data_IF_895286402246
#
_entry.id   IF_895286402246
#
_cell.length_a   1.000
_cell.length_b   1.000
_cell.length_c   1.000
_cell.angle_alpha   90.00
_cell.angle_beta   90.00
_cell.angle_gamma   90.00
#
_symmetry.space_group_name_H-M   'P 1'
#
loop_
_entity.id
_entity.type
_entity.pdbx_description
1 polymer ?
#
# COMPACT_ATOMS: atom_id res chain seq x y z
N UNK A 1 9.90 62.48 35.56
CA UNK A 1 8.40 61.67 35.68
C UNK A 1 8.56 60.55 34.38
N UNK A 2 8.03 59.88 34.69
CA UNK A 2 7.83 58.85 33.57
C UNK A 2 6.09 58.73 32.98
N UNK A 3 6.28 58.70 31.33
CA UNK A 3 5.05 58.21 30.54
C UNK A 3 5.71 57.30 29.61
N UNK A 4 5.94 55.88 29.29
CA UNK A 4 5.57 54.93 28.52
C UNK A 4 3.94 55.41 27.55
N UNK A 5 3.84 55.47 26.34
CA UNK A 5 2.94 55.41 25.12
C UNK A 5 3.34 55.38 24.12
N UNK A 6 3.66 54.53 23.23
CA UNK A 6 3.03 53.67 22.27
C UNK A 6 3.12 52.50 21.77
N UNK A 7 3.60 51.44 22.06
CA UNK A 7 3.47 50.62 21.53
C UNK A 7 2.14 50.03 20.27
N UNK A 8 2.12 50.18 19.48
CA UNK A 8 1.61 49.07 18.77
C UNK A 8 1.65 48.43 17.37
N UNK A 9 3.40 49.05 17.04
CA UNK A 9 4.04 48.69 15.34
C UNK A 9 3.99 46.98 15.03
N UNK A 10 4.18 46.38 16.28
CA UNK A 10 4.48 45.09 15.91
C UNK A 10 3.02 43.77 15.95
N UNK A 11 1.69 44.29 15.27
CA UNK A 11 0.71 43.49 15.00
C UNK A 11 0.63 43.62 13.64
N UNK A 12 1.55 43.54 12.61
CA UNK A 12 1.45 43.22 11.06
C UNK A 12 2.37 42.07 11.19
N UNK A 13 2.89 41.15 12.48
CA UNK A 13 3.42 39.67 12.08
C UNK A 13 2.16 38.98 12.60
N UNK A 14 2.25 37.55 11.93
CA UNK A 14 1.65 36.32 12.11
C UNK A 14 0.14 36.60 11.04
N UNK A 15 0.02 36.63 9.76
CA UNK A 15 -0.75 35.42 9.53
C UNK A 15 -0.40 35.04 8.13
N UNK A 16 0.92 34.71 8.11
CA UNK A 16 1.52 33.55 7.27
C UNK A 16 0.58 32.05 7.09
N UNK A 17 -0.53 32.52 7.03
CA UNK A 17 -1.24 30.61 7.02
C UNK A 17 -0.68 29.61 6.28
N UNK A 18 0.18 29.13 6.90
CA UNK A 18 0.95 28.17 6.15
C UNK A 18 -0.82 26.84 5.05
N UNK A 19 -0.98 27.32 4.30
CA UNK A 19 -1.61 26.42 4.20
C UNK A 19 -0.78 24.89 3.99
N UNK A 20 -0.71 23.65 5.29
CA UNK A 20 -0.22 22.69 5.63
C UNK A 20 -1.13 21.61 4.26
N UNK A 21 -0.67 21.71 2.87
CA UNK A 21 -0.71 20.35 2.82
C UNK A 21 -0.81 19.37 3.23
N UNK A 22 -1.40 18.69 3.96
CA UNK A 22 -1.82 17.22 4.21
C UNK A 22 -1.69 16.34 3.01
N UNK A 23 -0.61 16.25 2.70
CA UNK A 23 -0.16 15.26 1.71
C UNK A 23 -0.61 13.54 2.20
N UNK A 24 -1.66 13.59 1.69
CA UNK A 24 -2.27 12.21 2.17
C UNK A 24 -1.54 10.67 2.53
N UNK A 25 -0.64 10.83 3.18
CA UNK A 25 0.02 10.39 3.77
C UNK A 25 -0.64 9.17 3.75
N UNK A 26 -0.12 7.64 3.29
CA UNK A 26 -0.61 6.39 3.17
C UNK A 26 -0.75 5.83 4.27
N UNK A 27 -2.34 5.66 4.82
CA UNK A 27 -2.15 4.83 6.20
C UNK A 27 -1.32 3.69 6.54
N UNK A 28 -0.93 2.85 5.49
CA UNK A 28 -0.41 1.86 5.59
C UNK A 28 0.97 2.61 5.27
N UNK A 29 2.36 2.41 6.16
CA UNK A 29 3.84 3.25 5.92
C UNK A 29 4.51 1.69 5.06
N UNK A 30 5.27 2.68 3.93
CA UNK A 30 6.01 1.92 3.10
C UNK A 30 6.43 0.75 3.68
N UNK A 31 7.37 1.06 4.98
CA UNK A 31 8.52 0.01 5.69
C UNK A 31 7.57 -1.21 6.13
N UNK A 32 6.01 -0.89 6.35
CA UNK A 32 4.90 -1.89 7.27
C UNK A 32 4.81 -2.41 5.88
N UNK A 33 4.20 -2.31 4.39
CA UNK A 33 3.90 -2.60 3.32
C UNK A 33 4.71 -3.47 2.82
N UNK A 34 6.61 -3.53 2.99
CA UNK A 34 7.88 -3.87 2.09
C UNK A 34 7.65 -5.38 3.36
N UNK A 35 7.46 -5.11 4.97
CA UNK A 35 7.71 -6.30 5.55
C UNK A 35 5.96 -7.47 5.24
N UNK A 36 5.24 -6.82 4.83
CA UNK A 36 3.95 -7.69 4.63
C UNK A 36 4.48 -8.48 3.69
N UNK A 37 4.93 -8.10 2.84
CA UNK A 37 5.43 -8.77 1.14
C UNK A 37 6.39 -9.78 1.52
N UNK A 38 7.45 -9.73 2.20
CA UNK A 38 8.61 -10.42 2.74
C UNK A 38 8.09 -11.49 3.75
N UNK A 39 7.02 -11.19 4.44
CA UNK A 39 6.27 -12.30 5.17
C UNK A 39 5.85 -13.11 5.13
N UNK A 40 5.00 -12.95 3.72
CA UNK A 40 4.03 -13.18 2.73
C UNK A 40 5.00 -14.30 1.80
N UNK A 41 6.14 -14.03 1.40
CA UNK A 41 7.18 -15.12 0.77
C UNK A 41 8.06 -15.88 1.39
N UNK A 42 8.00 -15.58 2.59
CA UNK A 42 8.54 -16.37 3.73
C UNK A 42 7.67 -17.41 3.92
N UNK A 43 6.49 -17.09 4.48
CA UNK A 43 5.45 -18.20 4.39
C UNK A 43 4.80 -19.08 3.45
N UNK A 44 4.74 -18.59 2.10
CA UNK A 44 4.61 -19.42 0.96
C UNK A 44 5.99 -20.39 0.52
N UNK A 45 7.41 -20.48 1.43
CA UNK A 45 8.25 -21.14 1.19
C UNK A 45 8.98 -20.34 -0.59
N UNK A 46 8.88 -19.72 -0.76
CA UNK A 46 9.67 -19.24 -1.92
C UNK A 46 10.10 -17.91 -1.82
N UNK A 47 10.41 -17.71 -0.52
CA UNK A 47 11.45 -16.29 -0.45
C UNK A 47 12.78 -17.08 -0.23
N UNK A 48 13.33 -18.08 -0.57
CA UNK A 48 14.84 -17.65 -0.96
C UNK A 48 15.07 -17.74 -2.64
N UNK A 49 14.04 -17.90 -3.25
CA UNK A 49 14.00 -17.91 -4.66
C UNK A 49 13.55 -16.53 -5.53
N UNK A 50 12.57 -15.86 -4.61
CA UNK A 50 11.97 -14.67 -5.04
C UNK A 50 12.12 -13.58 -4.35
N UNK A 51 12.50 -12.29 -5.13
CA UNK A 51 12.66 -11.09 -4.59
C UNK A 51 11.66 -10.17 -4.89
N UNK A 52 11.82 -8.74 -4.18
CA UNK A 52 10.96 -7.41 -4.28
C UNK A 52 11.60 -7.26 -4.84
N UNK A 53 11.50 -6.92 -5.80
CA UNK A 53 11.73 -5.63 -7.00
C UNK A 53 11.68 -4.21 -7.08
N UNK A 54 10.17 -4.20 -6.57
CA UNK A 54 9.63 -3.22 -6.55
C UNK A 54 8.51 -3.14 -5.18
N UNK A 55 7.91 -1.89 -5.15
CA UNK A 55 7.02 -1.20 -4.26
C UNK A 55 6.46 0.12 -4.57
N UNK A 56 5.33 -0.03 -5.22
CA UNK A 56 4.87 1.10 -5.52
C UNK A 56 3.40 1.54 -4.67
N UNK A 57 3.39 2.74 -4.74
CA UNK A 57 1.65 2.87 -4.07
C UNK A 57 0.82 3.35 -5.65
N UNK A 58 -0.19 2.75 -5.48
CA UNK A 58 -1.39 2.80 -6.48
C UNK A 58 -2.31 2.83 -5.84
N UNK A 59 -3.30 4.14 -6.70
CA UNK A 59 -4.69 4.69 -6.33
C UNK A 59 -5.57 4.19 -7.62
N UNK A 60 -6.65 3.97 -6.92
CA UNK A 60 -7.91 3.48 -8.16
C UNK A 60 -8.76 4.73 -7.86
N UNK A 61 -9.47 4.24 -9.06
CA UNK A 61 -10.11 5.89 -9.40
C UNK A 61 -11.72 6.31 -8.41
N UNK A 62 -11.63 5.33 -7.23
CA UNK A 62 -12.21 5.47 -6.01
C UNK A 62 -11.59 6.34 -4.98
N UNK A 63 -10.44 6.87 -5.13
CA UNK A 63 -9.53 7.28 -4.06
C UNK A 63 -8.74 6.34 -3.15
N UNK A 64 -9.20 4.75 -3.19
CA UNK A 64 -8.88 3.86 -2.48
C UNK A 64 -7.47 3.31 -3.29
N UNK A 65 -6.11 3.60 -2.09
CA UNK A 65 -4.93 3.17 -2.35
C UNK A 65 -4.35 1.95 -2.12
N UNK A 66 -3.70 1.12 -2.14
CA UNK A 66 -2.48 0.50 -2.02
C UNK A 66 -1.35 0.28 -2.52
N UNK A 67 -0.65 -0.41 -1.49
CA UNK A 67 0.62 -1.07 -2.34
C UNK A 67 0.82 -1.74 -2.84
N UNK A 68 1.62 -2.25 -3.85
CA UNK A 68 1.82 -3.10 -4.99
C UNK A 68 3.00 -3.59 -5.14
N UNK A 69 3.51 -4.85 -4.01
CA UNK A 69 4.86 -5.25 -4.29
C UNK A 69 4.88 -6.21 -5.69
N UNK A 70 6.00 -6.04 -6.10
CA UNK A 70 6.30 -6.80 -7.32
C UNK A 70 7.09 -7.72 -7.06
N UNK A 71 7.11 -9.40 -7.66
CA UNK A 71 8.04 -10.00 -7.55
C UNK A 71 9.05 -10.19 -8.62
N UNK A 72 10.36 -10.37 -8.28
CA UNK A 72 11.53 -10.67 -9.30
C UNK A 72 11.34 -11.33 -10.95
N UNK A 73 10.43 -12.93 -10.37
CA UNK A 73 10.08 -13.43 -11.17
C UNK A 73 8.54 -14.20 -11.05
N UNK A 74 8.16 -14.62 -11.64
CA UNK A 74 6.49 -14.81 -11.84
C UNK A 74 6.26 -16.64 -10.84
N UNK A 75 5.76 -16.59 -9.16
CA UNK A 75 5.62 -17.79 -8.71
C UNK A 75 4.37 -18.27 -9.14
N UNK A 76 4.47 -19.93 -9.24
CA UNK A 76 3.16 -20.17 -9.07
C UNK A 76 2.30 -20.56 -8.12
N UNK A 77 1.18 -20.39 -8.94
CA UNK A 77 -0.20 -19.37 -7.43
C UNK A 77 -1.25 -20.69 -7.88
N UNK A 78 -0.41 -21.82 -6.35
CA UNK A 78 -1.77 -22.75 -5.63
C UNK A 78 -1.32 -23.85 -6.75
N UNK A 79 -2.41 -25.32 -6.61
CA UNK A 79 -1.84 -26.29 -7.28
C UNK A 79 -1.99 -26.41 -8.64
N UNK A 80 -2.81 -25.66 -9.23
CA UNK A 80 -3.30 -25.63 -10.61
C UNK A 80 -2.58 -24.82 -11.58
N UNK A 81 -1.18 -25.78 -11.95
CA UNK A 81 -0.02 -24.88 -12.64
C UNK A 81 -0.58 -23.70 -13.93
N UNK A 82 -1.65 -23.21 -13.67
CA UNK A 82 -2.23 -22.63 -15.09
C UNK A 82 -2.01 -21.01 -14.45
N UNK A 83 -1.81 -20.89 -13.34
CA UNK A 83 -1.99 -19.35 -13.01
C UNK A 83 -0.38 -18.38 -12.36
N UNK A 84 0.27 -17.76 -12.79
CA UNK A 84 1.35 -17.12 -12.31
C UNK A 84 0.99 -15.87 -11.45
N UNK A 85 1.43 -15.65 -10.34
CA UNK A 85 1.36 -15.04 -9.31
C UNK A 85 2.49 -14.30 -9.61
N UNK A 86 2.21 -12.80 -10.27
CA UNK A 86 3.47 -11.49 -10.66
C UNK A 86 3.88 -10.91 -9.51
N UNK A 87 2.69 -10.71 -8.20
CA UNK A 87 3.08 -9.59 -7.38
C UNK A 87 2.15 -9.76 -6.04
N UNK A 88 2.05 -8.90 -5.54
CA UNK A 88 1.14 -8.86 -4.13
C UNK A 88 0.36 -7.46 -4.06
N UNK A 89 -1.06 -7.61 -3.78
CA UNK A 89 -1.46 -6.17 -3.50
C UNK A 89 -1.50 -5.90 -2.66
N UNK A 90 -1.41 -5.10 -1.51
CA UNK A 90 -1.35 -4.56 0.23
C UNK A 90 -2.72 -3.80 0.64
N UNK A 91 -3.38 -3.31 0.39
CA UNK A 91 -4.82 -3.31 1.25
C UNK A 91 -4.20 -1.78 2.21
N UNK A 92 -4.19 -1.19 2.24
CA UNK A 92 -3.94 0.08 3.47
C UNK A 92 -4.24 -0.42 4.79
N UNK A 93 -5.52 -1.17 5.07
CA UNK A 93 -5.91 -1.90 6.29
C UNK A 93 -4.75 -3.18 6.36
N UNK A 94 -4.02 -3.17 5.59
CA UNK A 94 -2.89 -4.39 5.74
C UNK A 94 -3.36 -5.79 4.87
N UNK A 95 -4.77 -5.78 4.78
CA UNK A 95 -5.18 -6.79 3.25
C UNK A 95 -4.36 -7.14 2.53
N UNK A 96 -4.13 -8.19 2.29
CA UNK A 96 -3.36 -9.25 1.31
C UNK A 96 -3.66 -10.02 0.16
N UNK A 97 -3.91 -9.35 -1.24
CA UNK A 97 -4.64 -10.23 -2.48
C UNK A 97 -3.23 -10.89 -3.47
N UNK A 98 -3.97 -11.90 -3.92
CA UNK A 98 -2.30 -12.22 -4.68
C UNK A 98 -2.61 -11.35 -6.43
N UNK A 99 -1.62 -11.10 -6.85
CA UNK A 99 -1.71 -10.27 -7.88
C UNK A 99 -1.51 -11.57 -9.07
N UNK A 100 -2.28 -12.18 -9.65
CA UNK A 100 -2.26 -13.28 -10.99
C UNK A 100 -1.97 -12.80 -12.07
N UNK A 101 -1.09 -13.60 -12.66
CA UNK A 101 -1.07 -13.07 -14.67
C UNK A 101 -2.30 -14.52 -15.30
N UNK A 102 -3.37 -13.75 -16.06
CA UNK A 102 -3.92 -15.38 -16.55
C UNK A 102 -3.19 -16.04 -17.74
N UNK A 103 -3.50 -17.51 -18.38
CA UNK A 103 -2.50 -17.94 -18.92
C UNK A 103 -2.74 -17.24 -20.35
N UNK A 104 -2.02 -16.64 -20.88
CA UNK A 104 -2.43 -15.55 -21.95
C UNK A 104 -1.67 -14.45 -21.67
N UNK A 105 -1.08 -14.30 -20.96
CA UNK A 105 -0.27 -12.57 -20.55
C UNK A 105 -0.89 -11.63 -20.67
N UNK A 106 -2.51 -11.64 -20.47
CA UNK A 106 -3.35 -10.25 -20.46
C UNK A 106 -3.66 -10.37 -18.48
N UNK A 107 -2.51 -8.53 -18.46
CA UNK A 107 -3.22 -8.66 -16.84
C UNK A 107 -4.81 -8.07 -16.83
N UNK A 108 -5.18 -9.47 -15.62
CA UNK A 108 -6.59 -9.29 -14.96
C UNK A 108 -6.42 -8.68 -13.75
N UNK A 109 -7.11 -7.23 -13.42
CA UNK A 109 -6.47 -7.32 -11.99
C UNK A 109 -7.50 -8.26 -11.08
N UNK A 110 -7.12 -8.61 -9.65
CA UNK A 110 -7.74 -9.54 -8.50
C UNK A 110 -8.91 -8.55 -8.70
N UNK A 111 -10.29 -9.17 -8.95
CA UNK A 111 -11.91 -9.38 -8.90
C UNK A 111 -11.60 -10.19 -7.41
N UNK A 112 -12.18 -9.07 -5.86
CA UNK A 112 -12.39 -9.61 -5.03
C UNK A 112 -12.06 -10.56 -4.52
N UNK A 113 -11.00 -11.28 -4.27
CA UNK A 113 -10.91 -12.42 -3.08
C UNK A 113 -12.06 -12.67 -2.30
N UNK A 114 -12.99 -13.52 -2.18
CA UNK A 114 -13.49 -13.64 -0.80
C UNK A 114 -13.03 -13.82 0.07
N UNK A 115 -13.33 -13.03 1.57
CA UNK A 115 -12.19 -14.10 2.69
C UNK A 115 -12.29 -15.49 2.77
N UNK A 116 -11.11 -15.96 2.38
CA UNK A 116 -10.94 -17.44 2.75
C UNK A 116 -11.35 -17.75 4.80
N UNK A 117 -12.60 -17.75 5.20
CA UNK A 117 -12.92 -17.77 6.41
C UNK A 117 -14.19 -18.04 6.84
N UNK A 118 -15.38 -18.11 5.84
CA UNK A 118 -16.30 -18.60 6.58
C UNK A 118 -16.93 -20.40 6.37
N UNK A 119 -16.25 -20.67 6.75
CA UNK A 119 -16.59 -22.41 7.14
C UNK A 119 -18.14 -22.40 7.76
N UNK A 120 -19.15 -22.10 6.81
CA UNK A 120 -20.09 -22.71 7.86
C UNK A 120 -20.18 -23.84 8.69
N UNK A 121 -20.06 -23.61 9.65
CA UNK A 121 -20.76 -24.88 10.55
C UNK A 121 -21.69 -24.75 11.00
N UNK A 122 -23.13 -25.31 10.17
CA UNK A 122 -24.61 -25.83 10.80
C UNK A 122 -25.10 -26.19 9.58
#
# INVERSE_FOLDING_TARGET
>A
MKNLRLLPLVVALTLSTGSAFAADTPNLPIDRALKIAQEYLQKSGTGAKVEIVGLTYEQTSFHAGYWYAKWSHAVQAGDDNSRKETGLRIDMDGTVTRFLSAPGGRYEPPVGQRPVGARSMR
#
